data_IF_503488602180
#
_entry.id   IF_503488602180
#
_cell.length_a   1.000
_cell.length_b   1.000
_cell.length_c   1.000
_cell.angle_alpha   90.00
_cell.angle_beta   90.00
_cell.angle_gamma   90.00
#
_symmetry.space_group_name_H-M   'P 1'
#
loop_
_entity.id
_entity.type
_entity.pdbx_description
1 polymer ?
#
# COMPACT_ATOMS: atom_id res chain seq x y z
N UNK A 1 4.90 12.72 9.86
CA UNK A 1 3.76 11.27 9.78
C UNK A 1 5.18 10.45 9.75
N UNK A 2 5.03 9.33 11.15
CA UNK A 2 6.30 8.32 11.29
C UNK A 2 4.91 6.94 11.05
N UNK A 3 5.87 5.88 10.19
CA UNK A 3 5.19 4.30 10.15
C UNK A 3 5.79 4.08 11.15
N UNK A 4 4.68 3.00 11.85
CA UNK A 4 5.21 2.04 13.43
C UNK A 4 5.10 0.90 13.23
N UNK A 5 4.13 0.59 12.72
CA UNK A 5 3.97 -1.13 11.97
C UNK A 5 3.03 -1.13 10.40
N UNK A 6 3.52 -2.46 10.33
CA UNK A 6 2.71 -2.57 8.45
C UNK A 6 1.38 -3.04 8.83
N UNK A 7 0.42 -2.63 8.05
CA UNK A 7 -0.88 -3.20 8.53
C UNK A 7 -1.04 -3.94 7.88
N UNK A 8 -0.94 -5.67 7.74
CA UNK A 8 -1.41 -6.33 6.95
C UNK A 8 -2.79 -6.99 6.80
N UNK A 9 -2.94 -6.91 5.35
CA UNK A 9 -4.27 -7.06 4.60
C UNK A 9 -4.90 -8.90 4.82
N UNK A 10 -5.67 -9.25 5.45
CA UNK A 10 -6.01 -10.89 5.70
C UNK A 10 -6.80 -11.07 4.18
N UNK A 11 -6.01 -12.42 3.37
CA UNK A 11 -6.69 -12.76 2.39
C UNK A 11 -8.53 -13.00 2.08
N UNK A 12 -8.76 -13.05 3.65
CA UNK A 12 -10.33 -13.24 3.45
C UNK A 12 -10.64 -12.37 4.69
N UNK A 13 -11.91 -11.88 5.09
CA UNK A 13 -12.68 -11.21 5.83
C UNK A 13 -12.38 -9.54 5.28
N UNK A 14 -11.83 -8.80 6.65
CA UNK A 14 -11.73 -7.34 6.60
C UNK A 14 -10.91 -6.83 7.82
N UNK A 15 -10.38 -5.29 7.71
CA UNK A 15 -10.01 -4.94 8.60
C UNK A 15 -11.03 -3.44 8.92
N UNK A 16 -10.98 -3.18 10.38
CA UNK A 16 -11.16 -2.08 10.74
C UNK A 16 -10.10 -0.71 11.04
N UNK A 17 -10.33 0.45 10.18
CA UNK A 17 -9.77 0.98 10.17
C UNK A 17 -9.83 2.19 10.54
N UNK A 18 -9.30 3.28 11.97
CA UNK A 18 -9.56 4.00 12.86
C UNK A 18 -8.34 5.78 12.43
N UNK A 19 -8.88 6.40 12.37
CA UNK A 19 -8.19 7.65 11.79
C UNK A 19 -8.70 8.32 13.05
N UNK A 20 -7.80 9.01 13.85
CA UNK A 20 -7.88 10.19 14.76
C UNK A 20 -7.87 10.90 14.52
N UNK A 21 -8.19 12.37 15.10
CA UNK A 21 -7.22 13.66 14.79
C UNK A 21 -7.91 14.65 16.15
N UNK A 22 -6.59 14.87 16.24
CA UNK A 22 -6.51 15.46 17.80
C UNK A 22 -7.34 16.50 17.68
N UNK A 23 -7.44 17.28 18.80
CA UNK A 23 -7.85 19.28 19.32
C UNK A 23 -6.67 19.93 18.50
N UNK A 24 -6.58 21.08 18.10
CA UNK A 24 -5.86 21.95 17.35
C UNK A 24 -4.76 22.37 18.61
N UNK A 25 -3.60 22.60 18.53
CA UNK A 25 -2.53 23.14 19.25
C UNK A 25 -2.95 24.89 19.27
N UNK A 26 -2.14 25.32 19.98
CA UNK A 26 -1.95 26.86 19.87
C UNK A 26 -1.72 27.12 18.18
N UNK A 27 -0.83 26.67 17.89
CA UNK A 27 -0.51 26.88 15.99
C UNK A 27 -1.33 26.49 15.32
N UNK A 28 -2.38 25.52 15.75
CA UNK A 28 -3.39 25.04 14.44
C UNK A 28 -3.32 23.90 14.20
N UNK A 29 -2.14 23.73 14.99
CA UNK A 29 -1.97 21.86 14.60
C UNK A 29 -2.05 20.75 14.74
N UNK A 30 -2.89 19.46 14.33
CA UNK A 30 -3.56 18.52 15.02
C UNK A 30 -2.73 17.10 14.88
N UNK A 31 -2.72 16.38 16.01
CA UNK A 31 -2.30 15.34 15.91
C UNK A 31 -2.97 13.93 14.96
N UNK A 32 -2.82 13.10 14.37
CA UNK A 32 -3.00 12.44 13.39
C UNK A 32 -2.51 10.73 13.50
N UNK A 33 -3.40 9.55 13.87
CA UNK A 33 -3.35 8.03 14.29
C UNK A 33 -4.06 7.63 13.31
N UNK A 34 -3.98 6.54 13.30
CA UNK A 34 -3.66 5.57 12.37
C UNK A 34 -3.38 4.14 12.93
N UNK A 35 -4.86 3.44 13.46
CA UNK A 35 -4.94 2.45 14.09
C UNK A 35 -5.86 1.21 12.74
N UNK A 36 -5.30 -0.22 13.11
CA UNK A 36 -6.60 -1.22 12.58
C UNK A 36 -6.83 -2.13 13.65
N UNK A 37 -7.70 -3.10 13.38
CA UNK A 37 -8.02 -4.34 14.18
C UNK A 37 -8.61 -4.88 13.30
N UNK A 38 -8.87 -6.50 13.45
CA UNK A 38 -8.96 -7.86 12.43
C UNK A 38 -10.91 -7.35 12.67
N UNK A 39 -11.38 -7.20 11.70
CA UNK A 39 -13.25 -7.13 11.54
C UNK A 39 -13.80 -8.68 11.99
N UNK A 40 -14.34 -8.80 12.93
CA UNK A 40 -15.04 -10.15 13.43
C UNK A 40 -16.51 -9.97 12.39
N UNK A 41 -16.65 -10.47 11.58
CA UNK A 41 -18.24 -11.04 11.08
C UNK A 41 -19.26 -11.56 11.68
N UNK A 42 -18.80 -11.92 12.70
CA UNK A 42 -18.89 -13.34 13.82
C UNK A 42 -20.09 -12.73 14.60
N UNK A 43 -19.30 -11.40 15.35
CA UNK A 43 -19.09 -10.93 16.43
C UNK A 43 -18.49 -9.50 16.93
N UNK A 44 -18.34 -9.12 18.39
CA UNK A 44 -17.41 -8.01 18.55
C UNK A 44 -16.34 -8.80 18.49
N UNK A 45 -15.46 -8.27 17.92
CA UNK A 45 -13.85 -8.90 18.36
C UNK A 45 -13.29 -8.12 19.50
N UNK A 46 -12.46 -8.90 20.24
CA UNK A 46 -11.67 -8.85 21.29
C UNK A 46 -10.35 -8.30 20.81
N UNK A 47 -9.91 -7.95 19.52
CA UNK A 47 -8.78 -7.89 19.10
C UNK A 47 -8.02 -6.27 19.67
N UNK A 48 -7.14 -6.50 20.02
CA UNK A 48 -6.26 -4.80 20.57
C UNK A 48 -6.17 -3.75 19.28
N UNK A 49 -6.11 -2.40 19.42
CA UNK A 49 -6.25 -1.45 18.17
C UNK A 49 -4.64 -2.05 17.85
N UNK A 50 -4.32 -1.89 16.72
CA UNK A 50 -2.34 -2.00 15.84
C UNK A 50 -2.12 -0.45 15.71
N UNK A 51 -1.32 -0.02 16.23
CA UNK A 51 -1.10 1.35 15.76
C UNK A 51 0.24 1.50 14.88
N UNK A 52 -0.59 2.00 13.61
CA UNK A 52 0.23 1.62 11.75
C UNK A 52 1.03 3.16 12.04
N UNK A 53 0.76 4.06 12.36
CA UNK A 53 1.33 5.71 11.77
C UNK A 53 0.72 6.70 13.16
N UNK A 54 1.79 7.82 13.28
CA UNK A 54 1.84 8.93 14.30
C UNK A 54 2.26 10.17 13.38
N UNK A 55 1.27 11.30 13.18
CA UNK A 55 1.98 12.60 12.77
C UNK A 55 1.10 13.51 13.62
N UNK A 56 1.58 14.64 12.74
CA UNK A 56 0.67 16.00 12.77
C UNK A 56 0.41 17.04 11.32
N UNK A 57 -0.94 16.97 11.37
CA UNK A 57 -1.43 17.95 10.34
C UNK A 57 -1.66 19.27 10.40
N UNK A 58 -0.92 20.52 9.56
CA UNK A 58 -0.90 21.48 9.95
C UNK A 58 -1.39 22.45 8.45
N UNK A 59 -2.26 23.51 8.52
CA UNK A 59 -2.62 24.10 7.85
C UNK A 59 -1.15 24.49 6.22
N UNK A 60 -1.75 23.54 5.23
CA UNK A 60 -0.85 23.73 4.60
C UNK A 60 0.16 25.20 3.91
N UNK A 61 1.26 25.23 3.61
CA UNK A 61 1.88 26.56 2.95
C UNK A 61 1.43 26.78 1.51
N UNK A 62 2.00 27.84 1.06
CA UNK A 62 1.37 28.40 -0.94
C UNK A 62 2.14 27.03 -1.80
N UNK A 63 1.25 26.29 -2.86
CA UNK A 63 1.17 25.47 -3.63
C UNK A 63 2.69 25.76 -3.89
N UNK A 64 3.79 24.81 -4.30
CA UNK A 64 4.60 25.29 -5.04
C UNK A 64 4.29 25.62 -6.65
N UNK A 65 5.64 26.29 -7.20
CA UNK A 65 5.11 26.76 -8.79
C UNK A 65 5.03 25.72 -9.62
N UNK A 66 4.12 26.17 -11.10
CA UNK A 66 4.16 25.03 -11.76
C UNK A 66 5.48 24.41 -12.40
N UNK A 67 5.81 23.77 -12.41
CA UNK A 67 6.87 22.64 -13.15
C UNK A 67 7.25 23.18 -15.29
N UNK A 68 7.51 24.32 -14.95
CA UNK A 68 7.79 24.84 -16.77
C UNK A 68 8.89 24.58 -17.60
N UNK A 69 9.57 23.23 -16.90
CA UNK A 69 11.28 22.86 -17.70
C UNK A 69 10.56 21.27 -18.48
N UNK A 70 10.84 21.32 -19.62
CA UNK A 70 10.78 20.25 -20.78
C UNK A 70 10.73 19.05 -20.60
N UNK A 71 9.56 18.10 -20.48
CA UNK A 71 9.64 16.92 -19.77
C UNK A 71 10.21 16.13 -21.26
N UNK A 72 10.97 14.28 -20.77
CA UNK A 72 11.76 14.81 -20.28
C UNK A 72 12.88 15.99 -20.09
N UNK A 73 13.73 16.15 -18.65
CA UNK A 73 14.50 17.64 -18.83
C UNK A 73 15.85 16.94 -20.23
N UNK A 74 16.11 18.22 -20.30
CA UNK A 74 17.48 17.89 -21.43
C UNK A 74 18.37 17.74 -20.78
N UNK A 75 18.64 16.92 -21.60
CA UNK A 75 20.17 16.24 -21.06
C UNK A 75 20.30 14.98 -19.60
N UNK A 76 18.97 14.44 -19.53
CA UNK A 76 18.71 13.77 -18.52
C UNK A 76 19.04 12.16 -19.52
N UNK A 77 19.33 11.05 -18.94
CA UNK A 77 19.75 9.99 -19.41
C UNK A 77 18.72 9.30 -19.48
N UNK A 78 18.12 8.09 -20.32
CA UNK A 78 16.85 7.41 -20.22
C UNK A 78 17.98 6.49 -19.29
N UNK A 79 16.70 5.82 -18.40
CA UNK A 79 16.85 4.84 -16.97
C UNK A 79 15.87 3.38 -18.03
N UNK A 80 16.45 2.31 -18.34
CA UNK A 80 15.57 1.06 -18.70
C UNK A 80 14.80 0.71 -17.17
N UNK A 81 13.27 0.64 -17.70
CA UNK A 81 12.64 0.43 -16.62
C UNK A 81 11.88 -0.85 -16.70
N UNK A 82 11.84 -1.85 -17.93
CA UNK A 82 11.23 -2.87 -18.39
C UNK A 82 11.71 -3.97 -17.16
N UNK A 83 12.87 -4.36 -16.75
CA UNK A 83 12.62 -5.35 -15.74
C UNK A 83 12.42 -4.94 -14.13
N UNK A 84 12.19 -3.96 -14.22
CA UNK A 84 12.29 -3.08 -12.32
C UNK A 84 11.53 -4.20 -11.61
N UNK A 85 10.21 -4.29 -11.81
CA UNK A 85 9.37 -5.30 -11.27
C UNK A 85 9.48 -6.71 -11.13
N UNK A 86 10.24 -7.10 -12.25
CA UNK A 86 10.80 -8.40 -11.86
C UNK A 86 12.22 -8.28 -11.10
N UNK A 87 13.35 -7.70 -10.92
CA UNK A 87 13.85 -7.06 -10.20
C UNK A 87 13.21 -6.82 -8.11
N UNK A 88 12.33 -6.24 -8.62
CA UNK A 88 11.85 -6.13 -7.39
C UNK A 88 11.42 -7.10 -6.70
N UNK A 89 10.24 -8.11 -6.83
CA UNK A 89 10.08 -9.33 -7.56
C UNK A 89 11.43 -10.59 -6.89
N UNK A 90 12.18 -10.62 -7.56
CA UNK A 90 13.53 -11.14 -6.72
C UNK A 90 14.06 -10.91 -5.33
N UNK A 91 13.51 -9.91 -5.10
CA UNK A 91 14.26 -9.25 -3.61
C UNK A 91 12.83 -9.17 -2.75
N UNK A 92 11.89 -10.31 -3.06
CA UNK A 92 10.69 -10.21 -2.83
C UNK A 92 9.84 -9.26 -2.25
N UNK A 93 9.65 -8.34 -2.88
CA UNK A 93 8.33 -6.91 -3.20
C UNK A 93 7.60 -7.39 -4.69
N UNK A 94 6.47 -8.29 -4.67
CA UNK A 94 5.89 -8.64 -5.56
C UNK A 94 4.56 -7.88 -5.27
N UNK A 95 4.79 -6.93 -6.47
CA UNK A 95 3.54 -6.01 -7.01
C UNK A 95 2.91 -6.66 -7.85
N UNK A 96 1.35 -6.13 -8.12
CA UNK A 96 0.60 -6.75 -8.34
C UNK A 96 0.23 -5.71 -9.54
N UNK A 97 -0.52 -5.89 -10.31
CA UNK A 97 -0.79 -5.55 -11.53
C UNK A 97 -0.94 -3.67 -11.34
N UNK A 98 -2.22 -3.10 -10.34
CA UNK A 98 -2.41 -2.30 -10.00
C UNK A 98 -1.12 -1.44 -9.58
N UNK A 99 -0.19 -2.04 -8.79
CA UNK A 99 0.82 -1.25 -8.15
C UNK A 99 2.19 -0.59 -9.73
N UNK A 100 2.12 -1.47 -10.90
CA UNK A 100 3.22 -1.46 -11.39
C UNK A 100 2.86 -0.37 -12.33
N UNK A 101 2.62 0.95 -11.58
CA UNK A 101 2.67 1.79 -12.74
C UNK A 101 3.60 2.78 -13.41
N UNK A 102 5.01 2.14 -12.82
CA UNK A 102 6.35 3.17 -13.49
C UNK A 102 6.12 2.92 -14.96
N UNK A 103 6.22 3.94 -15.63
CA UNK A 103 6.27 3.68 -17.22
C UNK A 103 7.59 3.82 -18.13
N UNK A 104 7.99 5.38 -17.36
CA UNK A 104 9.54 5.87 -17.72
C UNK A 104 10.00 6.27 -17.07
N UNK A 105 11.32 6.09 -16.99
CA UNK A 105 12.44 7.37 -15.91
C UNK A 105 13.72 7.51 -16.45
N UNK A 106 14.37 8.74 -15.76
CA UNK A 106 15.41 9.92 -16.76
C UNK A 106 16.48 9.85 -15.23
N UNK A 107 17.80 9.75 -15.37
CA UNK A 107 18.79 10.84 -14.57
C UNK A 107 18.87 11.65 -15.11
N UNK A 108 19.44 12.83 -14.38
CA UNK A 108 20.32 13.75 -14.25
C UNK A 108 20.76 14.39 -13.05
N UNK A 109 22.50 13.88 -13.15
CA UNK A 109 23.17 13.62 -11.90
C UNK A 109 22.76 12.77 -10.82
N UNK A 110 22.28 14.04 -9.92
CA UNK A 110 21.63 12.88 -8.57
C UNK A 110 19.76 12.87 -8.52
N UNK A 111 19.24 13.63 -9.44
CA UNK A 111 17.74 13.59 -9.96
C UNK A 111 17.67 12.33 -10.62
N UNK A 112 16.50 12.17 -10.21
CA UNK A 112 15.47 11.22 -10.98
C UNK A 112 14.21 11.81 -11.32
N UNK A 113 13.83 11.65 -12.37
CA UNK A 113 12.44 12.21 -13.08
C UNK A 113 11.99 10.71 -13.35
N UNK A 114 10.11 10.50 -13.08
CA UNK A 114 9.98 9.33 -13.57
C UNK A 114 8.20 9.70 -13.99
N UNK A 115 8.10 9.29 -15.42
CA UNK A 115 6.05 9.15 -15.53
C UNK A 115 5.59 7.70 -15.15
N UNK A 116 4.59 7.88 -13.99
CA UNK A 116 3.70 6.98 -13.43
C UNK A 116 2.25 7.44 -14.21
N UNK A 117 1.70 6.31 -14.57
CA UNK A 117 0.20 5.97 -14.68
C UNK A 117 -0.53 4.85 -13.93
N UNK A 118 -1.55 5.20 -13.73
CA UNK A 118 -2.51 3.65 -13.09
C UNK A 118 -3.08 3.07 -14.48
N UNK A 119 -3.36 1.68 -13.93
CA UNK A 119 -3.09 0.99 -15.17
C UNK A 119 -5.60 1.44 -15.03
N UNK A 120 -5.78 0.86 -16.70
CA UNK A 120 -7.47 1.63 -16.82
C UNK A 120 -8.33 0.89 -16.01
N UNK A 121 -8.63 -0.02 -15.16
CA UNK A 121 -9.19 -0.37 -14.79
C UNK A 121 -9.30 0.48 -12.95
N UNK A 122 -8.00 0.80 -12.43
CA UNK A 122 -7.96 1.55 -11.48
C UNK A 122 -7.81 3.47 -11.74
N UNK A 123 -7.65 3.61 -13.06
CA UNK A 123 -7.99 5.24 -12.90
C UNK A 123 -9.71 5.64 -13.09
N UNK A 124 -10.60 4.45 -13.12
CA UNK A 124 -12.19 4.85 -12.98
C UNK A 124 -12.42 5.02 -11.65
N UNK A 125 -11.36 4.79 -10.58
CA UNK A 125 -11.77 5.04 -9.25
C UNK A 125 -10.72 5.96 -8.83
N UNK A 126 -9.84 6.44 -9.22
CA UNK A 126 -9.10 7.36 -8.70
C UNK A 126 -9.73 8.93 -8.45
N UNK A 127 -10.57 9.52 -9.09
CA UNK A 127 -11.35 10.64 -7.97
C UNK A 127 -11.94 10.71 -6.95
N UNK A 128 -12.20 9.18 -6.69
CA UNK A 128 -12.32 9.19 -5.16
C UNK A 128 -11.38 9.05 -4.12
N UNK A 129 -10.23 9.44 -4.51
CA UNK A 129 -8.98 9.67 -3.90
C UNK A 129 -8.69 10.96 -4.35
N UNK A 130 -7.89 11.29 -2.50
CA UNK A 130 -7.06 12.69 -3.05
C UNK A 130 -5.95 12.47 -3.59
N UNK A 131 -5.16 11.51 -3.79
CA UNK A 131 -4.28 10.63 -4.56
C UNK A 131 -4.18 9.10 -4.20
N UNK A 132 -4.66 8.71 -5.43
CA UNK A 132 -4.78 6.87 -5.90
C UNK A 132 -3.49 6.41 -5.00
N UNK A 133 -3.69 5.51 -4.17
CA UNK A 133 -2.76 5.29 -2.92
C UNK A 133 -2.14 3.98 -4.19
N UNK A 134 -1.91 3.82 -4.92
CA UNK A 134 -0.89 2.83 -5.88
C UNK A 134 -0.16 3.57 -7.15
N UNK A 135 -0.55 4.79 -7.32
CA UNK A 135 -0.05 5.94 -8.41
C UNK A 135 0.90 6.44 -7.39
N UNK A 136 0.45 7.25 -6.16
CA UNK A 136 1.75 7.42 -4.94
C UNK A 136 2.30 6.48 -5.12
N UNK A 137 2.11 5.11 -4.80
CA UNK A 137 2.73 3.94 -4.51
C UNK A 137 4.67 3.84 -5.80
N UNK A 138 3.65 3.86 -6.57
CA UNK A 138 4.19 3.29 -7.88
C UNK A 138 5.52 4.90 -8.30
N UNK A 139 4.91 5.96 -7.92
CA UNK A 139 5.95 7.17 -7.91
C UNK A 139 7.46 6.93 -7.10
N UNK A 140 6.83 6.21 -5.91
CA UNK A 140 7.74 6.07 -4.63
C UNK A 140 8.93 5.02 -5.64
N UNK A 141 8.12 3.59 -6.77
CA UNK A 141 9.38 2.79 -6.97
C UNK A 141 11.04 3.61 -7.45
N UNK A 142 10.24 4.82 -8.23
CA UNK A 142 11.80 5.51 -8.70
C UNK A 142 12.49 5.81 -8.02
N UNK A 143 12.18 5.96 -6.51
CA UNK A 143 13.67 5.97 -5.23
C UNK A 143 14.41 5.30 -5.80
N UNK A 144 14.43 3.75 -5.55
CA UNK A 144 15.33 2.83 -6.16
C UNK A 144 16.33 3.41 -7.32
N UNK A 145 15.78 4.18 -8.12
CA UNK A 145 17.14 4.61 -9.53
C UNK A 145 17.79 5.78 -8.55
N UNK A 146 17.55 6.58 -7.56
CA UNK A 146 18.69 7.07 -6.75
C UNK A 146 20.47 6.55 -6.48
N UNK A 147 20.68 6.98 -6.83
CA UNK A 147 22.60 6.92 -6.61
C UNK A 147 22.60 6.93 -4.94
N UNK A 148 22.00 6.24 -4.07
CA UNK A 148 22.02 5.76 -2.35
C UNK A 148 21.58 4.32 -2.39
N UNK A 149 22.01 3.50 -3.20
CA UNK A 149 21.45 1.82 -3.82
C UNK A 149 23.28 1.39 -4.00
N UNK A 150 24.30 1.94 -3.42
CA UNK A 150 25.35 1.44 -2.47
C UNK A 150 24.92 -0.05 -1.71
N UNK A 151 23.80 -0.05 -1.08
CA UNK A 151 23.44 -0.58 -0.04
C UNK A 151 22.30 -2.10 -1.00
N UNK A 152 22.85 -2.95 -0.47
CA UNK A 152 22.22 -4.56 -0.55
C UNK A 152 21.20 -5.05 -0.07
N UNK A 153 20.40 -3.79 0.61
CA UNK A 153 19.09 -3.90 1.19
C UNK A 153 18.06 -3.25 0.96
N UNK A 154 16.94 -3.69 0.77
CA UNK A 154 15.72 -2.80 0.41
C UNK A 154 15.24 -2.05 1.37
N UNK A 155 14.94 -0.88 1.09
CA UNK A 155 14.52 0.13 1.65
C UNK A 155 12.92 1.05 1.44
N UNK A 156 12.49 0.81 2.78
CA UNK A 156 11.25 1.20 2.55
C UNK A 156 10.79 2.48 3.25
N UNK A 157 9.54 3.45 2.81
CA UNK A 157 9.27 4.74 3.30
C UNK A 157 8.98 4.39 4.88
N UNK A 158 9.59 4.90 5.85
CA UNK A 158 9.38 5.38 7.27
C UNK A 158 8.76 6.44 7.55
N UNK A 159 9.33 7.70 7.13
CA UNK A 159 8.71 9.04 7.51
C UNK A 159 8.70 10.01 6.97
N UNK A 160 8.13 10.32 7.01
CA UNK A 160 7.43 11.87 5.83
C UNK A 160 6.88 13.22 6.45
N UNK A 161 7.88 13.92 5.78
CA UNK A 161 7.62 15.27 6.28
C UNK A 161 7.24 16.55 5.32
N UNK A 162 6.62 17.66 5.54
CA UNK A 162 6.29 18.75 5.04
C UNK A 162 5.19 18.03 3.56
N UNK A 163 4.45 17.03 3.85
CA UNK A 163 3.54 16.19 2.85
C UNK A 163 2.42 17.42 2.73
N UNK A 164 2.13 17.84 1.57
CA UNK A 164 0.91 18.41 0.66
C UNK A 164 0.46 17.93 -0.39
N UNK A 165 -0.77 18.27 -0.81
CA UNK A 165 -1.69 17.71 -1.92
C UNK A 165 -2.54 18.93 -2.12
N UNK A 166 -1.69 19.17 -3.65
CA UNK A 166 -2.34 20.51 -4.34
C UNK A 166 -3.78 20.10 -5.35
N UNK A 167 -3.63 18.98 -5.79
CA UNK A 167 -5.08 18.56 -6.84
C UNK A 167 -5.43 17.15 -6.36
N UNK A 168 -6.71 17.44 -7.05
CA UNK A 168 -7.06 15.36 -6.49
C UNK A 168 -7.29 14.72 -8.03
N UNK A 169 -7.59 13.34 -7.53
CA UNK A 169 -8.12 12.45 -9.17
C UNK A 169 -6.69 12.54 -10.36
N UNK A 170 -5.92 12.59 -9.70
CA UNK A 170 -4.67 12.26 -11.00
C UNK A 170 -4.71 10.65 -11.48
N UNK A 171 -4.81 10.47 -12.62
CA UNK A 171 -4.22 8.81 -12.97
C UNK A 171 -3.19 8.91 -13.93
N UNK A 172 -2.38 10.07 -13.99
CA UNK A 172 -0.75 10.00 -14.17
C UNK A 172 -0.14 11.12 -13.72
N UNK A 173 1.24 10.75 -12.97
CA UNK A 173 2.13 11.69 -12.60
C UNK A 173 3.45 11.82 -13.47
N UNK A 174 3.86 12.97 -13.35
CA UNK A 174 5.28 13.42 -13.71
C UNK A 174 6.11 13.37 -12.27
N UNK A 175 7.04 12.55 -12.16
CA UNK A 175 7.49 12.59 -10.71
C UNK A 175 9.06 12.91 -10.91
N UNK A 176 9.50 14.44 -9.56
CA UNK A 176 10.59 14.52 -9.75
C UNK A 176 11.47 14.18 -8.12
N UNK A 177 12.52 13.84 -8.17
CA UNK A 177 13.18 13.03 -6.76
C UNK A 177 14.21 13.35 -6.80
N UNK A 178 14.86 14.11 -5.54
CA UNK A 178 16.49 14.87 -5.45
C UNK A 178 16.36 13.89 -4.08
N UNK A 179 17.82 13.95 -3.51
CA UNK A 179 18.23 13.89 -2.54
C UNK A 179 18.02 15.32 -1.45
N UNK A 180 17.65 15.41 -0.15
CA UNK A 180 17.55 16.07 0.64
C UNK A 180 18.13 16.79 1.69
N UNK A 181 19.50 16.30 0.82
CA UNK A 181 20.65 16.72 2.16
C UNK A 181 20.60 15.71 3.16
N UNK A 182 20.02 15.14 4.15
CA UNK A 182 19.46 14.77 5.51
C UNK A 182 19.52 13.26 5.05
N UNK A 183 20.14 12.48 4.05
CA UNK A 183 19.76 10.81 3.95
C UNK A 183 18.33 10.28 3.32
N UNK A 184 17.77 11.92 3.03
CA UNK A 184 16.00 11.07 2.69
C UNK A 184 15.96 11.94 0.74
N UNK A 185 14.84 12.13 0.64
CA UNK A 185 14.54 12.34 -0.74
C UNK A 185 13.26 13.80 -0.49
N UNK A 186 13.42 14.63 -1.24
CA UNK A 186 12.13 15.35 -1.87
C UNK A 186 11.79 14.78 -2.85
N UNK A 187 10.61 14.61 -2.81
CA UNK A 187 9.44 13.87 -3.90
C UNK A 187 8.13 15.12 -4.59
N UNK A 188 8.75 15.49 -5.59
CA UNK A 188 7.41 16.72 -6.22
C UNK A 188 6.49 15.51 -7.11
N UNK A 189 5.22 15.86 -7.10
CA UNK A 189 4.46 15.01 -8.01
C UNK A 189 3.65 16.29 -8.98
N UNK A 190 3.88 15.88 -10.43
CA UNK A 190 2.99 16.90 -11.12
C UNK A 190 2.23 16.02 -12.13
N UNK A 191 0.68 16.72 -12.79
CA UNK A 191 0.46 16.32 -13.95
C UNK A 191 1.30 16.47 -15.23
N UNK A 192 0.53 16.46 -16.43
CA UNK A 192 1.14 16.14 -17.53
C UNK A 192 0.88 17.45 -18.51
N UNK A 193 0.34 18.92 -17.07
CA UNK A 193 0.47 20.25 -17.58
C UNK A 193 1.79 20.26 -17.01
N UNK A 194 2.40 19.87 -16.28
CA UNK A 194 3.05 20.29 -14.96
C UNK A 194 2.77 21.42 -13.97
N UNK A 195 1.53 20.83 -14.06
CA UNK A 195 1.15 21.69 -12.51
C UNK A 195 0.81 20.69 -11.09
N UNK A 196 1.12 21.23 -10.07
CA UNK A 196 1.82 20.50 -8.96
C UNK A 196 0.14 19.60 -8.46
N UNK A 197 0.65 18.32 -7.87
CA UNK A 197 -0.73 17.28 -7.77
C UNK A 197 -0.13 17.44 -5.92
N UNK A 198 1.14 17.01 -5.51
CA UNK A 198 1.28 16.84 -4.58
C UNK A 198 2.70 16.85 -4.15
N UNK A 199 3.54 17.14 -3.01
CA UNK A 199 4.75 17.45 -2.53
C UNK A 199 5.14 16.66 -1.27
N UNK A 200 6.67 16.01 -1.21
CA UNK A 200 6.96 15.73 -0.36
C UNK A 200 8.53 16.42 0.20
N UNK A 201 8.61 17.28 0.93
CA UNK A 201 9.63 18.06 1.17
C UNK A 201 11.02 16.71 1.94
N UNK A 202 10.61 16.02 2.66
CA UNK A 202 11.99 15.21 3.34
C UNK A 202 10.76 13.44 3.22
N UNK A 203 11.48 12.64 2.46
CA UNK A 203 10.93 10.73 2.86
C UNK A 203 11.85 10.54 2.97
N UNK A 204 12.14 9.91 4.56
CA UNK A 204 12.82 9.04 5.04
C UNK A 204 12.62 7.66 4.87
N UNK A 205 13.86 6.74 4.31
CA UNK A 205 13.92 5.42 3.41
C UNK A 205 14.90 4.39 5.25
N UNK A 206 14.08 3.79 5.28
CA UNK A 206 14.66 2.90 6.38
C UNK A 206 15.07 1.35 5.83
N UNK A 207 15.94 0.43 6.38
CA UNK A 207 16.00 -1.13 5.89
C UNK A 207 15.18 -1.99 6.44
N UNK A 208 14.50 -2.70 5.63
CA UNK A 208 13.75 -3.65 6.36
C UNK A 208 14.16 -5.14 6.04
N UNK A 209 14.14 -6.03 6.69
CA UNK A 209 15.07 -7.41 6.20
C UNK A 209 13.95 -7.73 6.22
N UNK A 210 13.69 -8.96 5.54
CA UNK A 210 12.64 -10.19 4.94
C UNK A 210 11.93 -10.73 6.63
N UNK A 211 12.94 -11.19 7.30
CA UNK A 211 12.39 -11.81 8.88
C UNK A 211 11.55 -10.93 9.44
N UNK A 212 12.05 -9.13 9.14
CA UNK A 212 10.68 -8.01 9.85
C UNK A 212 9.32 -8.42 9.03
N UNK A 213 9.32 -8.24 7.96
CA UNK A 213 7.97 -8.56 6.48
C UNK A 213 7.44 -10.00 7.10
N UNK A 214 7.70 -10.71 7.49
CA UNK A 214 7.77 -12.52 7.90
C UNK A 214 7.19 -12.19 8.68
N UNK A 215 7.60 -11.90 9.75
CA UNK A 215 7.35 -11.56 11.28
C UNK A 215 5.92 -11.13 11.59
N UNK A 216 5.66 -9.52 10.75
CA UNK A 216 4.51 -8.85 10.78
C UNK A 216 3.16 -9.96 10.33
N UNK A 217 3.70 -10.55 9.01
CA UNK A 217 2.75 -11.44 8.33
C UNK A 217 2.50 -12.60 9.02
N UNK A 218 2.92 -13.35 10.10
CA UNK A 218 2.38 -14.28 11.28
C UNK A 218 1.96 -13.54 12.74
N UNK A 219 2.40 -12.75 12.78
CA UNK A 219 1.84 -11.90 13.86
C UNK A 219 -0.05 -11.70 14.03
N UNK A 220 -0.59 -11.48 12.12
CA UNK A 220 -1.73 -10.74 11.71
C UNK A 220 -2.14 -12.12 11.80
N UNK A 221 -1.51 -13.30 11.28
CA UNK A 221 -2.66 -14.58 11.13
C UNK A 221 -2.39 -15.67 12.21
N UNK A 222 -2.39 -15.18 13.34
CA UNK A 222 -2.60 -16.32 14.52
C UNK A 222 -4.27 -16.40 14.61
N UNK A 223 -4.63 -17.51 13.41
CA UNK A 223 -5.67 -17.84 13.58
C UNK A 223 -4.98 -19.78 14.07
N UNK A 224 -4.86 -20.00 14.70
CA UNK A 224 -4.30 -21.61 15.41
C UNK A 224 -4.93 -22.22 14.10
N UNK A 225 -3.62 -22.78 13.25
CA UNK A 225 -4.47 -23.80 12.00
C UNK A 225 -5.00 -25.02 12.64
N UNK A 226 -6.16 -25.05 13.03
CA UNK A 226 -6.90 -26.55 13.25
C UNK A 226 -6.90 -27.50 12.19
N UNK A 227 -6.51 -28.81 12.15
CA UNK A 227 -6.37 -29.72 11.06
C UNK A 227 -7.68 -30.30 11.71
N UNK A 228 -8.51 -30.83 10.75
CA UNK A 228 -9.71 -31.58 10.63
C UNK A 228 -9.29 -32.98 11.07
N UNK A 229 -8.96 -33.36 11.85
CA UNK A 229 -9.14 -35.38 12.05
C UNK A 229 -10.46 -36.03 12.12
N UNK A 230 -10.84 -36.48 11.41
CA UNK A 230 -11.50 -37.23 10.67
C UNK A 230 -11.86 -39.05 11.95
N UNK A 231 -12.28 -38.95 13.30
CA UNK A 231 -12.16 -39.59 13.91
C UNK A 231 -12.88 -40.81 13.32
N UNK A 232 -13.14 -41.96 13.14
CA UNK A 232 -14.05 -43.19 12.48
C UNK A 232 -15.06 -43.59 13.92
N UNK A 233 -16.07 -43.29 13.80
CA UNK A 233 -16.94 -43.29 14.92
C UNK A 233 -17.24 -45.08 14.63
N UNK A 234 -17.16 -46.22 15.78
CA UNK A 234 -17.74 -47.51 15.28
C UNK A 234 -18.70 -47.70 15.61
N UNK A 235 -19.75 -47.45 14.83
CA UNK A 235 -21.37 -47.55 14.45
C UNK A 235 -21.75 -49.29 14.71
N UNK A 236 -22.64 -49.42 15.35
CA UNK A 236 -23.24 -51.20 15.52
C UNK A 236 -23.75 -51.65 14.17
N UNK A 237 -23.36 -52.30 13.44
CA UNK A 237 -23.95 -52.51 12.12
C UNK A 237 -25.10 -52.94 12.21
N UNK A 238 -26.01 -53.44 13.49
CA UNK A 238 -27.27 -53.83 13.13
C UNK A 238 -28.59 -53.03 13.65
N UNK A 239 -28.19 -51.56 14.02
CA UNK A 239 -29.11 -50.43 14.04
C UNK A 239 -29.40 -50.51 12.82
N UNK A 240 -30.59 -50.67 12.86
CA UNK A 240 -31.47 -50.81 10.89
C UNK A 240 -32.20 -49.26 11.51
N UNK A 241 -31.36 -48.36 10.83
CA UNK A 241 -32.25 -46.64 10.38
C UNK A 241 -33.54 -46.80 9.70
N UNK A 242 -34.51 -46.85 9.85
CA UNK A 242 -35.53 -46.81 9.27
C UNK A 242 -35.85 -45.50 8.94
N UNK A 243 -35.97 -45.01 7.24
CA UNK A 243 -36.25 -43.86 6.50
C UNK A 243 -37.23 -43.70 6.29
N UNK A 244 -38.05 -42.22 6.48
CA UNK A 244 -39.05 -41.94 5.81
C UNK A 244 -39.23 -40.86 4.98
N UNK A 245 -39.85 -41.08 3.74
CA UNK A 245 -39.88 -39.96 2.37
C UNK A 245 -40.86 -38.79 2.85
N UNK A 246 -40.56 -38.06 3.18
CA UNK A 246 -41.82 -36.65 2.96
C UNK A 246 -41.65 -35.99 1.72
N UNK A 247 -42.53 -35.97 0.86
CA UNK A 247 -42.68 -35.77 -0.28
C UNK A 247 -43.42 -36.33 -1.07
N UNK A 248 -44.54 -36.43 -2.37
CA UNK A 248 -45.19 -37.12 -3.04
C UNK A 248 -43.81 -37.17 -4.22
N UNK A 249 -43.33 -38.82 -3.90
CA UNK A 249 -42.53 -39.21 -5.01
C UNK A 249 -43.10 -40.40 -5.41
N UNK A 250 -43.19 -40.77 -7.10
CA UNK A 250 -44.09 -41.69 -7.87
C UNK A 250 -43.39 -43.11 -7.85
N UNK A 251 -42.12 -43.52 -7.40
CA UNK A 251 -41.52 -44.28 -7.32
C UNK A 251 -41.62 -45.79 -5.90
N UNK A 252 -42.70 -46.02 -5.71
CA UNK A 252 -43.05 -47.25 -5.22
C UNK A 252 -43.83 -48.14 -5.47
N UNK A 253 -43.00 -48.78 -6.72
CA UNK A 253 -43.06 -50.30 -6.87
C UNK A 253 -41.60 -50.91 -7.07
N UNK A 254 -41.22 -51.89 -6.43
CA UNK A 254 -41.62 -52.58 -5.61
C UNK A 254 -40.61 -54.32 -5.81
N UNK A 255 -40.66 -54.84 -4.87
CA UNK A 255 -39.84 -56.45 -4.73
C UNK A 255 -38.19 -56.53 -4.86
#
# INVERSE_FOLDING_TARGET
>A
LTLQAPLVLPETGAVQLQVSVGEADAEGRRTVEIHSRPHDLAGATTAEWAAHADGVLAVADAAPDKHDTPWPPARATSVDVSDVYDTLAEKGLVYGPVFRGLRAAWRLGDEVFAEVALPEEAANAADAFGLHPALLDAALHAIGLLQLADSEGMRLPFAWSGVSLQAVGATTLRVRIAPDGRGGATVDLFDEAGLPVARVESLTLREVSREQMAAAASAAGDESLFQVEWVPVVGDPDEAVSWAVLGDSPLAEGG
#
